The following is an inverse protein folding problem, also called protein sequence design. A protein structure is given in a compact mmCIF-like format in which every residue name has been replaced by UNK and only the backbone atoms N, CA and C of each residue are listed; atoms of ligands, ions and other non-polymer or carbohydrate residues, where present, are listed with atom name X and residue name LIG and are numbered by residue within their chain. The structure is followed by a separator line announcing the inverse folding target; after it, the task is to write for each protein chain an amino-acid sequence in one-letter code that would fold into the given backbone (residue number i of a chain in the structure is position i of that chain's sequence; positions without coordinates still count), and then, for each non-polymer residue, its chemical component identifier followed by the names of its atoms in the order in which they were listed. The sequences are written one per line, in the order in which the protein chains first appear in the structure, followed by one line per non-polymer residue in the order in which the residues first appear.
data_IF_790543298551
#
_entry.id   IF_790543298551
#
_cell.length_a   1.000
_cell.length_b   1.000
_cell.length_c   1.000
_cell.angle_alpha   90.00
_cell.angle_beta   90.00
_cell.angle_gamma   90.00
#
_symmetry.space_group_name_H-M   'P 1'
#
loop_
_entity.id
_entity.type
_entity.pdbx_description
1 polymer ?
#
# COMPACT_ATOMS: atom_id res chain seq x y z
N UNK A 1 -3.95 -19.74 16.49
CA UNK A 1 -4.45 -18.90 16.01
C UNK A 1 -4.18 -18.70 14.71
N UNK A 2 -5.12 -19.19 14.02
CA UNK A 2 -4.45 -19.40 12.26
C UNK A 2 -4.45 -17.30 12.17
N UNK A 3 -2.87 -17.00 12.14
CA UNK A 3 -3.04 -15.23 10.91
C UNK A 3 -3.58 -15.74 9.52
N UNK A 4 -4.95 -14.72 9.75
CA UNK A 4 -5.44 -14.84 8.40
C UNK A 4 -5.04 -13.52 7.26
N UNK A 5 -3.98 -14.30 6.56
CA UNK A 5 -3.37 -13.58 5.45
C UNK A 5 -3.96 -12.11 5.41
N UNK A 6 -3.52 -11.29 6.09
CA UNK A 6 -4.00 -9.88 5.02
C UNK A 6 -4.11 -9.11 3.77
N UNK A 7 -4.87 -10.38 3.06
CA UNK A 7 -4.76 -10.14 1.73
C UNK A 7 -6.24 -10.24 1.69
N UNK A 8 -6.72 -9.74 2.20
CA UNK A 8 -8.74 -9.88 2.09
C UNK A 8 -8.90 -9.07 0.82
N UNK A 9 -8.70 -9.60 -0.61
CA UNK A 9 -9.16 -8.58 -1.73
C UNK A 9 -9.66 -7.36 -1.53
N UNK A 10 -8.30 -6.68 -2.20
CA UNK A 10 -8.14 -5.05 -2.13
C UNK A 10 -9.00 -4.94 -3.62
N UNK A 11 -10.42 -4.25 -2.73
CA UNK A 11 -11.03 -4.18 -4.60
C UNK A 11 -10.22 -3.40 -6.09
N UNK A 12 -10.37 -4.59 -7.11
CA UNK A 12 -9.70 -4.23 -8.15
C UNK A 12 -8.47 -4.90 -8.39
N UNK A 13 -7.63 -5.38 -7.58
CA UNK A 13 -6.83 -6.37 -7.31
C UNK A 13 -7.10 -8.17 -7.11
N UNK A 14 -7.03 -8.82 -8.30
CA UNK A 14 -6.58 -10.59 -8.42
C UNK A 14 -6.17 -11.16 -7.67
N UNK A 15 -4.79 -10.71 -7.40
CA UNK A 15 -3.92 -11.03 -5.97
C UNK A 15 -3.19 -10.42 -5.39
N UNK A 16 -2.43 -10.71 -4.41
CA UNK A 16 -1.44 -9.68 -3.83
C UNK A 16 -0.44 -9.57 -4.04
N UNK A 17 0.10 -9.90 -5.15
CA UNK A 17 1.43 -9.50 -6.14
C UNK A 17 1.25 -8.49 -6.80
N UNK A 18 -0.24 -8.54 -7.61
CA UNK A 18 -0.93 -7.59 -8.61
C UNK A 18 -1.09 -6.11 -7.61
N UNK A 19 -2.12 -6.31 -6.62
CA UNK A 19 -1.93 -5.15 -5.56
C UNK A 19 -0.58 -4.53 -5.33
N UNK A 20 0.55 -5.22 -5.21
CA UNK A 20 1.45 -4.49 -4.81
C UNK A 20 2.50 -3.58 -6.25
N UNK A 21 2.03 -4.17 -7.52
CA UNK A 21 2.40 -3.67 -8.57
C UNK A 21 1.87 -2.12 -8.66
N UNK A 22 0.15 -2.46 -8.18
CA UNK A 22 -0.33 -1.15 -8.48
C UNK A 22 -0.69 -0.06 -7.43
N UNK A 23 0.02 -0.83 -6.52
CA UNK A 23 0.14 0.78 -5.30
C UNK A 23 1.63 1.12 -5.45
N UNK A 24 2.83 0.52 -5.93
CA UNK A 24 3.86 0.92 -6.30
C UNK A 24 3.98 2.05 -7.32
N UNK A 25 2.99 1.61 -8.40
CA UNK A 25 2.68 2.47 -9.78
C UNK A 25 1.60 3.69 -9.49
N UNK A 26 1.10 3.87 -8.20
CA UNK A 26 0.26 4.85 -8.04
C UNK A 26 1.08 5.87 -7.11
N UNK A 27 1.80 5.04 -6.17
CA UNK A 27 2.88 6.17 -5.29
C UNK A 27 3.84 6.91 -6.14
N UNK A 28 4.50 5.70 -7.16
CA UNK A 28 5.49 6.70 -8.02
C UNK A 28 4.61 7.80 -8.82
N UNK A 29 3.02 7.70 -9.47
CA UNK A 29 2.92 8.77 -10.26
C UNK A 29 2.52 9.84 -9.49
N UNK A 30 2.37 9.92 -8.15
CA UNK A 30 2.36 10.91 -7.27
C UNK A 30 3.02 12.11 -7.53
N UNK A 31 2.93 13.47 -7.47
CA UNK A 31 3.73 14.37 -6.93
C UNK A 31 3.94 14.82 -5.44
N UNK A 32 2.97 14.65 -4.95
CA UNK A 32 3.07 14.33 -3.02
C UNK A 32 2.79 13.05 -2.53
N UNK A 33 3.79 12.97 -1.66
CA UNK A 33 3.73 12.13 -0.37
C UNK A 33 2.65 11.38 -0.32
N UNK A 34 2.01 10.14 -0.22
CA UNK A 34 0.55 9.88 0.27
C UNK A 34 0.63 9.65 1.71
N UNK A 35 -0.61 10.15 2.32
CA UNK A 35 -1.07 9.90 3.41
C UNK A 35 -1.86 8.70 3.64
N UNK A 36 -2.23 8.27 5.46
CA UNK A 36 -2.82 7.00 5.30
C UNK A 36 -4.32 7.31 4.80
N UNK A 37 -4.59 8.53 4.88
CA UNK A 37 -6.30 8.30 4.41
C UNK A 37 -6.66 8.22 3.11
N UNK A 38 -5.51 8.80 2.41
CA UNK A 38 -5.69 7.95 0.61
C UNK A 38 -5.65 6.66 0.70
N UNK A 39 -4.94 6.02 1.27
CA UNK A 39 -4.68 4.73 1.13
C UNK A 39 -6.30 4.26 1.62
N UNK A 40 -6.87 4.34 3.20
CA UNK A 40 -8.08 4.28 3.29
C UNK A 40 -9.44 4.55 1.96
N UNK A 41 -9.35 6.08 1.36
CA UNK A 41 -10.35 6.41 0.51
C UNK A 41 -10.06 5.67 -0.85
N UNK A 42 -8.82 5.34 -0.97
CA UNK A 42 -8.93 4.24 -2.76
C UNK A 42 -8.73 3.57 -2.93
N UNK A 43 -8.74 2.11 -1.60
CA UNK A 43 -8.45 0.93 -1.64
C UNK A 43 -8.89 0.25 -0.47
N UNK A 44 -9.77 1.30 0.16
CA UNK A 44 -11.02 0.57 1.23
C UNK A 44 -10.44 0.21 2.06
N UNK A 45 -9.15 0.05 2.80
CA UNK A 45 -8.11 -0.62 3.57
C UNK A 45 -7.96 -0.11 4.94
N UNK A 46 -7.57 -0.88 6.15
CA UNK A 46 -7.91 -0.63 7.84
C UNK A 46 -7.00 0.67 7.81
N UNK A 47 -6.87 1.40 8.70
CA UNK A 47 -5.73 2.44 8.63
C UNK A 47 -4.46 1.73 9.53
N UNK A 48 -4.36 0.59 9.99
CA UNK A 48 -3.47 -0.44 10.13
C UNK A 48 -2.48 -0.80 8.98
N UNK A 49 -3.47 -1.27 8.22
CA UNK A 49 -2.95 -1.56 7.24
C UNK A 49 -1.96 -0.62 6.05
N UNK A 50 -2.92 0.43 6.12
CA UNK A 50 -2.36 2.10 5.53
C UNK A 50 -1.06 2.22 5.95
N UNK A 51 -0.65 2.21 7.08
CA UNK A 51 0.56 2.99 7.88
C UNK A 51 1.66 1.41 7.35
N UNK A 52 1.29 0.79 7.48
CA UNK A 52 1.96 -0.98 6.82
C UNK A 52 2.70 -1.05 5.47
N UNK A 53 1.68 -0.35 4.57
CA UNK A 53 1.70 -0.21 3.29
C UNK A 53 2.90 0.55 3.23
N UNK A 54 2.08 2.30 3.66
CA UNK A 54 3.11 3.39 3.76
C UNK A 54 4.79 3.56 3.91
N UNK A 55 4.94 2.49 4.81
CA UNK A 55 6.54 2.12 5.79
C UNK A 55 7.23 1.37 4.71
N UNK A 56 6.56 0.35 4.36
CA UNK A 56 7.07 -0.53 3.71
C UNK A 56 7.98 0.26 2.17
N UNK A 57 6.77 0.81 1.59
CA UNK A 57 7.01 1.59 0.44
C UNK A 57 8.47 3.10 0.49
N UNK A 58 8.77 3.24 2.17
CA UNK A 58 9.48 4.26 2.39
C UNK A 58 10.47 3.33 2.69
N UNK A 59 10.75 2.37 3.53
CA UNK A 59 11.18 1.59 3.56
C UNK A 59 12.48 1.21 1.94
N UNK A 60 12.08 0.52 0.92
CA UNK A 60 11.92 -0.12 0.01
C UNK A 60 12.40 1.21 -0.92
N UNK A 61 12.14 2.47 -1.08
CA UNK A 61 12.23 3.87 -2.04
C UNK A 61 12.95 4.70 -0.95
N UNK A 62 13.05 5.14 -0.06
CA UNK A 62 13.40 6.18 0.60
C UNK A 62 14.97 6.06 1.22
N UNK A 63 15.22 5.05 0.97
CA UNK A 63 17.02 4.83 0.95
C UNK A 63 17.69 5.48 -0.17
N UNK A 64 16.61 5.25 -1.24
CA UNK A 64 17.61 5.69 -2.85
C UNK A 64 17.76 7.25 -2.72
N UNK A 65 17.73 7.72 -1.43
CA UNK A 65 17.13 9.07 -1.59
C UNK A 65 18.41 9.95 -0.74
N UNK A 66 19.48 9.06 -0.10
CA UNK A 66 20.81 9.55 0.50
C UNK A 66 22.07 9.48 -0.56
#
# INVERSE_FOLDING_TARGET
MKRRAFYERQAGAASPTEFAFQFVAWMQSRRTPATPSDLLDRYGMCRATAYRYLRKYQDAFGEAAR
#
